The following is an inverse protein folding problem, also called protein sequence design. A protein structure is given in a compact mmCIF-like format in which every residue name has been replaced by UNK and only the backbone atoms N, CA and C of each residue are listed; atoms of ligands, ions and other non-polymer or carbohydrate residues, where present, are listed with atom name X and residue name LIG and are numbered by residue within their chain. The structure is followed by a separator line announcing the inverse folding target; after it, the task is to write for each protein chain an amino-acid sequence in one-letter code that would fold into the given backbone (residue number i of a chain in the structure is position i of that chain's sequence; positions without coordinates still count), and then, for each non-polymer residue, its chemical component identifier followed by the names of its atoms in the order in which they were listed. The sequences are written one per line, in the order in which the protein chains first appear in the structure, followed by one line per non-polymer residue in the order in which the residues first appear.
data_IF_077082008929
#
_entry.id   IF_077082008929
#
_cell.length_a   1.000
_cell.length_b   1.000
_cell.length_c   1.000
_cell.angle_alpha   90.00
_cell.angle_beta   90.00
_cell.angle_gamma   90.00
#
_symmetry.space_group_name_H-M   'P 1'
#
loop_
_entity.id
_entity.type
_entity.pdbx_description
1 polymer ?
#
# COMPACT_ATOMS: atom_id res chain seq x y z
N UNK A 1 -19.61 54.77 -50.91
CA UNK A 1 -18.42 54.63 -49.78
C UNK A 1 -19.27 54.97 -48.33
N UNK A 2 -20.35 55.01 -48.35
CA UNK A 2 -21.66 54.86 -46.86
C UNK A 2 -21.76 53.58 -46.50
N UNK A 3 -21.92 52.89 -47.59
CA UNK A 3 -22.35 51.45 -47.48
C UNK A 3 -20.81 50.45 -46.67
N UNK A 4 -19.89 50.97 -46.56
CA UNK A 4 -18.54 49.99 -46.48
C UNK A 4 -18.50 50.79 -44.73
N UNK A 5 -19.05 51.68 -44.56
CA UNK A 5 -19.06 52.30 -42.84
C UNK A 5 -19.74 51.45 -42.09
N UNK A 6 -21.37 51.27 -42.42
CA UNK A 6 -21.97 50.66 -41.53
C UNK A 6 -22.07 49.04 -41.17
N UNK A 7 -21.13 48.69 -42.38
CA UNK A 7 -20.92 47.55 -42.29
C UNK A 7 -19.45 46.66 -41.26
N UNK A 8 -18.62 48.11 -41.51
CA UNK A 8 -17.27 48.01 -40.25
C UNK A 8 -17.39 47.82 -38.83
N UNK A 9 -18.85 49.22 -38.49
CA UNK A 9 -19.03 49.46 -37.63
C UNK A 9 -20.13 48.23 -37.14
N UNK A 10 -21.25 47.35 -37.50
CA UNK A 10 -21.93 46.34 -37.26
C UNK A 10 -21.03 45.40 -36.90
N UNK A 11 -20.10 45.08 -37.78
CA UNK A 11 -18.82 44.15 -37.06
C UNK A 11 -18.22 44.25 -35.85
N UNK A 12 -17.82 45.41 -35.88
CA UNK A 12 -17.04 46.02 -34.89
C UNK A 12 -17.92 45.53 -33.16
N UNK A 13 -19.18 46.49 -33.61
CA UNK A 13 -19.76 45.95 -32.51
C UNK A 13 -20.14 44.42 -32.02
N UNK A 14 -20.34 43.86 -33.02
CA UNK A 14 -20.80 42.34 -33.01
C UNK A 14 -19.44 41.40 -32.26
N UNK A 15 -18.07 41.99 -32.59
CA UNK A 15 -16.80 41.45 -31.64
C UNK A 15 -17.42 42.12 -30.49
N UNK A 16 -17.35 43.07 -30.33
CA UNK A 16 -17.09 44.37 -28.95
C UNK A 16 -17.84 43.36 -27.80
N UNK A 17 -19.33 42.74 -28.66
CA UNK A 17 -20.48 42.53 -27.58
C UNK A 17 -20.82 40.94 -27.58
N UNK A 18 -19.69 40.47 -27.91
CA UNK A 18 -19.52 38.78 -27.95
C UNK A 18 -18.54 38.34 -27.13
N UNK A 19 -17.05 39.06 -26.49
CA UNK A 19 -15.93 39.39 -25.97
C UNK A 19 -16.91 39.99 -24.37
N UNK A 20 -17.77 39.36 -23.39
CA UNK A 20 -18.01 39.77 -22.66
C UNK A 20 -16.97 40.05 -21.22
N UNK A 21 -16.36 41.03 -21.23
CA UNK A 21 -15.07 40.87 -20.48
C UNK A 21 -15.69 40.23 -19.14
N UNK A 22 -16.57 40.13 -18.78
CA UNK A 22 -16.79 39.84 -17.44
C UNK A 22 -17.11 37.97 -17.44
N UNK A 23 -17.31 37.31 -18.72
CA UNK A 23 -17.71 35.94 -18.92
C UNK A 23 -16.31 34.94 -18.15
N UNK A 24 -15.25 35.34 -18.09
CA UNK A 24 -14.14 34.40 -18.20
C UNK A 24 -13.56 34.46 -16.61
N UNK A 25 -14.60 35.27 -15.54
CA UNK A 25 -14.22 34.71 -14.00
C UNK A 25 -15.36 33.70 -14.04
N UNK A 26 -15.14 32.67 -14.70
CA UNK A 26 -15.19 31.19 -13.93
C UNK A 26 -14.28 31.38 -12.56
N UNK A 27 -15.07 32.26 -11.14
CA UNK A 27 -14.71 32.41 -10.01
C UNK A 27 -14.57 30.53 -9.73
N UNK A 28 -12.94 29.96 -10.12
CA UNK A 28 -12.95 28.53 -10.44
C UNK A 28 -13.34 28.15 -8.56
N UNK A 29 -14.81 27.41 -8.81
CA UNK A 29 -15.15 26.15 -8.23
C UNK A 29 -14.20 25.87 -7.33
N UNK A 30 -13.71 26.26 -6.30
CA UNK A 30 -12.43 25.63 -5.96
C UNK A 30 -12.87 24.39 -5.45
N UNK A 31 -11.52 23.40 -5.64
CA UNK A 31 -11.43 22.05 -5.62
C UNK A 31 -13.45 21.17 -4.63
N UNK A 32 -13.89 20.50 -4.78
CA UNK A 32 -14.77 19.41 -4.28
C UNK A 32 -14.14 19.65 -2.44
N UNK A 33 -14.51 19.60 -1.67
CA UNK A 33 -14.50 19.60 -0.35
C UNK A 33 -15.00 18.40 0.58
N UNK A 34 -14.84 17.65 1.44
CA UNK A 34 -15.72 16.58 2.09
C UNK A 34 -15.91 17.34 3.09
N UNK A 35 -17.50 16.82 3.68
CA UNK A 35 -18.37 17.51 4.58
C UNK A 35 -17.56 17.43 5.96
N UNK A 36 -16.86 18.57 6.91
CA UNK A 36 -16.13 18.13 8.07
C UNK A 36 -14.79 18.28 7.48
N UNK A 37 -14.51 18.75 6.46
CA UNK A 37 -12.63 19.19 6.14
C UNK A 37 -12.42 20.20 7.20
N UNK A 38 -11.90 20.74 7.78
CA UNK A 38 -10.89 21.96 8.68
C UNK A 38 -10.55 22.73 7.30
N UNK A 39 -10.53 23.66 7.27
CA UNK A 39 -9.75 25.02 6.41
C UNK A 39 -8.43 25.14 6.21
N UNK A 40 -7.76 24.69 5.42
CA UNK A 40 -6.35 24.98 5.15
C UNK A 40 -5.40 26.51 4.68
N UNK A 41 -6.65 27.19 4.79
CA UNK A 41 -6.06 28.79 4.30
C UNK A 41 -6.43 29.45 5.97
N UNK A 42 -5.51 30.68 6.25
CA UNK A 42 -5.29 31.40 7.32
C UNK A 42 -5.55 33.15 6.15
N UNK A 43 -6.44 33.23 5.43
CA UNK A 43 -6.32 34.28 4.87
C UNK A 43 -7.88 35.09 5.45
N UNK A 44 -8.76 34.50 6.17
CA UNK A 44 -9.87 34.96 6.64
C UNK A 44 -10.85 34.25 5.67
N UNK A 45 -10.86 33.13 4.47
CA UNK A 45 -11.98 32.73 4.30
C UNK A 45 -12.29 31.26 5.08
N UNK A 46 -11.03 31.42 6.42
CA UNK A 46 -11.49 29.76 7.49
C UNK A 46 -12.61 30.13 8.08
N UNK A 47 -13.08 31.54 8.15
CA UNK A 47 -14.28 31.50 8.80
C UNK A 47 -15.59 31.81 7.73
N UNK A 48 -15.32 31.98 6.75
CA UNK A 48 -16.61 31.53 5.70
C UNK A 48 -17.23 30.28 5.96
N UNK A 49 -18.37 30.16 5.20
CA UNK A 49 -19.12 28.32 5.11
C UNK A 49 -18.32 28.17 3.76
N UNK A 50 -17.94 26.90 3.90
CA UNK A 50 -17.00 26.27 2.63
C UNK A 50 -17.92 26.14 1.18
N UNK A 51 -19.10 26.16 1.48
CA UNK A 51 -20.28 25.87 0.10
C UNK A 51 -20.08 26.75 -0.35
N UNK A 52 -19.43 28.39 0.50
CA UNK A 52 -19.36 29.51 -0.75
C UNK A 52 -18.80 29.29 -1.52
N UNK A 53 -17.72 28.32 -1.17
CA UNK A 53 -16.33 28.46 -2.58
C UNK A 53 -16.33 27.08 -2.94
N UNK A 54 -16.72 26.21 -2.34
CA UNK A 54 -16.56 24.78 -2.37
C UNK A 54 -17.68 23.93 -2.63
N UNK A 55 -17.74 22.93 -3.94
CA UNK A 55 -19.06 22.00 -3.65
C UNK A 55 -18.52 20.53 -2.48
N UNK A 56 -19.88 20.64 -1.73
CA UNK A 56 -19.39 19.66 -0.53
C UNK A 56 -19.87 18.21 -1.39
N UNK A 57 -19.03 17.71 -0.91
CA UNK A 57 -19.03 16.18 -1.12
C UNK A 57 -19.18 15.45 0.35
N UNK A 58 -20.42 14.54 0.44
CA UNK A 58 -20.82 13.85 1.03
C UNK A 58 -19.81 12.70 1.43
N UNK A 59 -19.15 12.71 2.74
CA UNK A 59 -17.57 11.43 2.34
C UNK A 59 -18.46 10.06 2.24
N UNK A 60 -18.47 9.90 1.33
CA UNK A 60 -18.21 8.47 0.87
C UNK A 60 -17.22 7.12 1.66
N UNK A 61 -16.92 6.64 2.52
CA UNK A 61 -15.67 6.06 3.08
C UNK A 61 -14.21 5.66 1.97
N UNK A 62 -13.81 6.44 1.29
CA UNK A 62 -13.08 6.12 0.07
C UNK A 62 -11.92 7.52 0.49
N UNK A 63 -11.12 6.70 0.45
CA UNK A 63 -9.32 7.49 0.78
C UNK A 63 -9.20 8.59 -0.19
N UNK A 64 -8.94 9.44 0.80
CA UNK A 64 -8.78 10.83 -0.40
C UNK A 64 -7.63 10.88 -0.12
N UNK A 65 -7.13 11.01 -1.83
CA UNK A 65 -6.43 11.70 -2.75
C UNK A 65 -6.36 13.12 -2.55
N UNK A 66 -5.81 13.92 -2.04
CA UNK A 66 -5.98 14.92 -1.97
C UNK A 66 -5.19 16.19 -0.42
N UNK A 67 -4.01 16.50 -0.81
CA UNK A 67 -3.48 17.37 0.09
C UNK A 67 -2.99 17.44 1.41
N UNK A 68 -3.81 15.96 2.10
CA UNK A 68 -3.31 15.83 3.23
C UNK A 68 -1.83 15.03 4.03
N UNK A 69 -1.92 15.44 5.33
CA UNK A 69 -0.54 15.43 5.83
C UNK A 69 -0.04 14.05 5.43
N UNK A 70 0.89 13.22 5.64
CA UNK A 70 1.11 11.68 5.11
C UNK A 70 0.37 11.80 6.09
N UNK A 71 0.47 9.83 5.57
CA UNK A 71 0.22 9.17 7.01
C UNK A 71 1.49 8.88 7.57
N UNK A 72 1.42 8.54 9.12
CA UNK A 72 2.52 8.46 10.13
C UNK A 72 2.45 7.26 10.62
N UNK A 73 3.49 6.63 10.82
CA UNK A 73 3.77 5.46 11.99
C UNK A 73 3.40 6.00 13.60
N UNK A 74 2.56 5.56 14.25
CA UNK A 74 2.32 5.56 15.34
C UNK A 74 3.51 5.46 16.28
N UNK A 75 3.51 6.66 16.48
CA UNK A 75 4.61 7.03 17.83
C UNK A 75 6.00 7.87 17.12
N UNK A 76 6.25 7.75 15.73
CA UNK A 76 6.65 8.63 15.28
C UNK A 76 6.93 9.97 15.79
N UNK A 77 8.68 10.36 15.89
CA UNK A 77 8.98 11.92 16.38
C UNK A 77 8.31 12.47 15.36
N UNK A 78 8.03 13.38 16.01
CA UNK A 78 7.66 14.85 15.39
C UNK A 78 9.16 15.25 14.60
N UNK A 79 8.65 15.62 13.20
CA UNK A 79 9.99 16.14 12.18
C UNK A 79 10.74 17.52 13.14
N UNK A 80 11.66 17.95 13.00
CA UNK A 80 12.55 19.18 13.23
C UNK A 80 11.52 20.18 12.57
N UNK A 81 11.35 19.48 11.44
CA UNK A 81 10.50 20.71 10.72
C UNK A 81 9.52 21.32 11.29
N UNK A 82 8.54 20.74 12.24
CA UNK A 82 7.91 21.13 13.23
C UNK A 82 8.13 22.02 14.34
N UNK A 83 8.80 23.40 13.69
CA UNK A 83 9.50 24.39 15.19
C UNK A 83 8.05 25.43 14.91
N UNK A 84 6.99 24.89 14.45
CA UNK A 84 5.69 26.16 14.56
C UNK A 84 5.04 26.17 15.99
N UNK A 85 5.06 25.35 16.30
CA UNK A 85 4.29 25.05 17.94
C UNK A 85 3.40 23.40 17.92
N UNK A 86 3.34 22.85 16.27
CA UNK A 86 2.37 21.49 16.36
C UNK A 86 3.43 20.18 16.56
N UNK A 87 4.67 20.00 16.92
CA UNK A 87 5.04 19.34 17.93
C UNK A 87 4.70 19.07 18.87
N UNK A 88 3.67 20.09 19.42
CA UNK A 88 2.81 19.73 20.87
C UNK A 88 1.88 19.27 21.02
N UNK A 89 1.38 19.10 19.75
CA UNK A 89 -0.34 18.64 19.30
C UNK A 89 -0.81 17.03 19.22
N UNK A 90 -1.40 16.83 19.27
CA UNK A 90 -2.21 15.42 18.97
C UNK A 90 -1.74 14.90 17.61
N UNK A 91 -0.66 14.19 17.16
CA UNK A 91 -0.32 13.97 15.53
C UNK A 91 -1.80 13.54 15.01
N UNK A 92 -2.71 12.97 15.46
CA UNK A 92 -4.21 12.21 14.67
C UNK A 92 -4.97 13.48 15.13
N UNK A 93 -4.53 14.92 15.06
CA UNK A 93 -5.38 15.71 14.63
C UNK A 93 -5.39 16.43 13.53
N UNK A 94 -3.98 16.01 12.85
CA UNK A 94 -3.12 16.54 11.37
C UNK A 94 -3.41 14.95 10.77
N UNK A 95 -2.12 14.08 11.46
CA UNK A 95 -2.02 13.22 10.46
C UNK A 95 -2.73 11.77 10.32
N UNK A 96 -3.11 11.04 9.52
CA UNK A 96 -3.54 9.53 9.63
C UNK A 96 -2.57 8.95 10.21
N UNK A 97 -2.62 7.76 10.97
CA UNK A 97 -1.51 6.38 11.01
C UNK A 97 -1.62 5.43 10.54
N UNK A 98 -0.77 4.95 9.50
CA UNK A 98 -0.77 3.81 8.65
C UNK A 98 -1.46 2.50 9.13
N UNK A 99 -1.88 1.87 8.60
CA UNK A 99 -2.96 0.60 8.73
C UNK A 99 -1.59 -0.52 9.69
N UNK A 100 -0.60 -0.18 9.31
CA UNK A 100 0.59 -1.53 9.74
C UNK A 100 1.55 -0.72 11.30
N UNK A 101 0.55 0.20 11.82
CA UNK A 101 1.24 1.10 13.02
C UNK A 101 0.50 0.09 14.26
N UNK A 102 1.11 -0.70 14.99
CA UNK A 102 0.87 -1.50 15.87
C UNK A 102 0.59 -0.69 17.18
N UNK A 103 -0.81 -1.32 17.87
CA UNK A 103 -1.23 -0.90 19.04
C UNK A 103 -0.36 -0.12 20.19
N UNK A 104 0.97 0.64 19.95
CA UNK A 104 1.65 1.03 20.30
C UNK A 104 1.20 2.29 20.80
N UNK A 105 0.93 3.19 22.26
CA UNK A 105 0.98 4.50 22.66
C UNK A 105 1.09 5.79 21.97
N UNK A 106 0.00 6.24 21.80
CA UNK A 106 -0.19 7.43 21.30
C UNK A 106 1.17 8.15 21.76
N UNK A 107 1.87 9.13 21.28
CA UNK A 107 3.03 10.40 21.32
C UNK A 107 3.88 9.26 22.64
N UNK A 108 3.91 8.33 21.94
CA UNK A 108 5.40 7.81 22.93
C UNK A 108 4.90 7.74 24.56
N UNK A 109 3.71 8.38 25.23
CA UNK A 109 3.17 8.04 26.27
C UNK A 109 2.49 6.50 26.71
N UNK A 110 3.05 5.82 27.84
CA UNK A 110 2.99 4.84 28.04
C UNK A 110 1.17 4.35 28.34
N UNK A 111 0.73 3.21 27.81
CA UNK A 111 -0.94 2.81 28.44
C UNK A 111 -0.56 2.85 29.88
N UNK A 112 -1.97 3.03 30.74
CA UNK A 112 -1.97 3.10 32.47
C UNK A 112 -3.25 2.14 32.12
N UNK A 113 -3.18 1.55 33.74
CA UNK A 113 -4.57 0.66 33.84
C UNK A 113 -5.78 1.60 34.14
N UNK A 114 -6.79 1.43 34.16
CA UNK A 114 -8.46 1.58 34.80
C UNK A 114 -8.67 2.19 35.93
N UNK A 115 -8.30 3.24 36.29
CA UNK A 115 -8.50 3.68 37.90
C UNK A 115 -6.93 4.07 38.81
N UNK A 116 -5.73 4.27 37.89
CA UNK A 116 -4.64 4.52 38.23
C UNK A 116 -4.65 6.24 38.34
N UNK A 117 -3.97 6.98 39.58
CA UNK A 117 -3.98 8.10 40.06
C UNK A 117 -2.98 8.51 38.97
N UNK A 118 -3.12 10.04 38.82
CA UNK A 118 -2.20 10.51 37.76
C UNK A 118 -0.90 10.66 38.60
N UNK A 119 0.46 10.41 38.33
CA UNK A 119 1.65 10.19 38.61
C UNK A 119 1.75 12.33 39.38
N UNK A 120 2.36 12.04 40.23
CA UNK A 120 3.35 13.89 40.52
C UNK A 120 3.79 14.28 39.72
N UNK A 121 4.56 14.16 38.62
CA UNK A 121 5.22 14.45 37.95
C UNK A 121 4.27 15.24 36.51
N UNK A 122 3.40 14.83 36.18
CA UNK A 122 2.19 15.48 35.59
C UNK A 122 1.91 17.24 36.38
N UNK A 123 2.66 18.00 35.78
CA UNK A 123 2.76 19.07 35.61
C UNK A 123 1.72 20.40 34.97
N UNK A 124 1.15 21.34 34.95
CA UNK A 124 0.20 22.00 34.48
C UNK A 124 -0.90 21.81 33.96
N UNK A 125 -1.53 21.16 35.43
CA UNK A 125 -2.76 20.77 34.96
C UNK A 125 -3.35 19.80 34.41
N UNK A 126 -2.45 18.65 33.86
CA UNK A 126 -2.70 18.05 32.85
C UNK A 126 -3.12 16.74 34.33
N UNK A 127 -2.89 16.69 35.21
CA UNK A 127 -3.07 15.93 36.37
C UNK A 127 -4.61 15.64 36.56
N UNK A 128 -5.41 17.13 36.35
CA UNK A 128 -6.80 17.74 36.36
C UNK A 128 -7.71 16.67 34.91
N UNK A 129 -6.85 16.47 33.22
CA UNK A 129 -7.56 16.25 32.28
C UNK A 129 -8.11 15.10 32.47
N UNK A 130 -8.90 14.27 31.67
CA UNK A 130 -8.80 12.90 31.77
C UNK A 130 -8.08 12.40 31.18
N UNK A 131 -7.62 11.12 32.18
CA UNK A 131 -6.48 10.03 31.17
C UNK A 131 -7.03 9.50 29.74
N UNK A 132 -7.97 9.19 29.52
CA UNK A 132 -7.96 8.85 27.99
C UNK A 132 -8.21 9.66 27.20
N UNK A 133 -8.12 11.59 27.35
CA UNK A 133 -7.24 12.11 26.58
C UNK A 133 -5.93 12.01 26.19
N UNK A 134 -4.90 11.16 26.59
CA UNK A 134 -3.55 11.41 26.50
C UNK A 134 -3.05 10.08 26.76
N UNK A 135 -3.38 8.89 27.52
CA UNK A 135 -3.35 7.54 27.54
C UNK A 135 -4.14 6.74 26.97
N UNK A 136 -3.44 5.48 26.71
CA UNK A 136 -4.66 4.50 26.27
C UNK A 136 -4.72 3.94 27.91
N UNK A 137 -6.25 3.60 28.11
CA UNK A 137 -6.57 3.36 29.30
C UNK A 137 -6.83 1.68 29.14
N UNK A 138 -6.72 0.58 29.61
CA UNK A 138 -6.47 -0.66 29.55
C UNK A 138 -6.74 -1.13 30.98
N UNK A 139 -7.65 -2.19 30.68
CA UNK A 139 -8.32 -3.00 31.62
C UNK A 139 -6.54 -3.57 32.39
N UNK A 140 -6.83 -4.09 33.41
CA UNK A 140 -5.38 -4.88 34.13
C UNK A 140 -5.17 -5.96 33.48
N UNK A 141 -5.68 -6.33 33.29
CA UNK A 141 -5.62 -7.89 32.54
C UNK A 141 -4.97 -7.65 31.24
N UNK A 142 -4.99 -6.71 30.46
CA UNK A 142 -4.83 -6.03 29.20
C UNK A 142 -3.69 -5.66 29.41
N UNK A 143 -3.02 -4.63 30.19
CA UNK A 143 -1.99 -3.66 30.43
C UNK A 143 -0.98 -5.47 31.01
N UNK A 144 -1.35 -6.03 31.72
CA UNK A 144 -0.20 -7.22 32.09
C UNK A 144 -0.10 -8.05 30.53
N UNK A 145 -0.72 -8.62 30.26
CA UNK A 145 -0.64 -9.05 29.12
C UNK A 145 0.27 -7.95 27.95
N UNK A 146 0.19 -6.77 27.69
CA UNK A 146 0.99 -6.02 27.19
C UNK A 146 2.65 -5.96 28.08
N UNK A 147 2.53 -5.87 29.23
CA UNK A 147 3.88 -6.29 29.76
C UNK A 147 4.77 -7.48 29.64
N UNK A 148 3.74 -8.69 29.68
CA UNK A 148 4.64 -9.78 29.33
C UNK A 148 4.89 -10.03 28.09
N UNK A 149 3.97 -9.35 26.80
CA UNK A 149 4.73 -9.13 25.60
C UNK A 149 5.62 -8.46 25.36
N UNK A 150 6.10 -7.25 26.09
CA UNK A 150 7.41 -6.30 25.58
C UNK A 150 8.48 -7.44 26.72
N UNK A 151 8.56 -8.18 27.55
CA UNK A 151 9.51 -8.84 28.60
C UNK A 151 10.09 -9.73 27.05
N UNK A 152 9.51 -10.14 26.23
CA UNK A 152 9.86 -10.84 24.39
C UNK A 152 10.19 -9.69 23.28
N UNK A 153 10.61 -8.31 23.90
CA UNK A 153 11.38 -7.46 22.60
C UNK A 153 12.46 -7.85 22.12
N UNK A 154 12.50 -8.38 21.41
CA UNK A 154 14.01 -9.15 21.16
C UNK A 154 14.83 -7.82 20.36
N UNK A 155 15.74 -7.44 20.33
CA UNK A 155 16.44 -6.00 19.88
C UNK A 155 16.55 -5.81 18.78
N UNK A 156 16.53 -4.75 17.76
CA UNK A 156 16.47 -4.73 16.62
C UNK A 156 18.20 -5.06 16.30
N UNK A 157 18.67 -5.68 15.09
CA UNK A 157 19.73 -5.92 14.75
C UNK A 157 20.24 -5.51 12.99
N UNK A 158 21.34 -5.41 12.81
CA UNK A 158 21.65 -5.16 11.25
C UNK A 158 21.13 -6.48 10.47
N UNK A 159 20.84 -5.12 8.85
CA UNK A 159 20.87 -6.63 8.10
C UNK A 159 22.13 -7.31 7.74
N UNK A 160 22.29 -8.89 7.38
CA UNK A 160 23.38 -9.44 7.30
C UNK A 160 24.27 -9.88 8.39
N UNK A 161 23.34 -9.30 9.97
CA UNK A 161 24.30 -9.58 11.26
C UNK A 161 24.12 -11.93 11.89
N UNK A 162 25.13 -11.98 11.77
CA UNK A 162 24.91 -13.61 12.09
C UNK A 162 24.73 -13.34 13.54
N UNK A 163 23.71 -14.23 13.43
CA UNK A 163 23.25 -14.82 15.14
C UNK A 163 24.37 -14.95 16.13
N UNK A 164 24.22 -14.16 17.03
CA UNK A 164 25.44 -14.60 18.09
C UNK A 164 25.23 -16.16 19.10
N UNK A 165 26.44 -16.26 19.21
CA UNK A 165 26.74 -17.72 19.77
C UNK A 165 26.03 -18.40 21.43
N UNK A 166 25.49 -16.85 21.45
CA UNK A 166 24.27 -17.58 22.90
C UNK A 166 22.75 -17.70 22.29
N UNK A 167 22.46 -18.03 20.92
CA UNK A 167 21.52 -19.22 20.81
C UNK A 167 21.68 -20.36 20.09
N UNK A 168 22.19 -20.90 21.49
CA UNK A 168 22.50 -22.52 21.22
C UNK A 168 21.07 -23.75 21.15
N UNK A 169 19.39 -22.95 21.28
CA UNK A 169 18.04 -23.27 21.73
C UNK A 169 17.88 -23.32 20.21
N UNK A 170 18.28 -23.36 19.08
CA UNK A 170 18.30 -23.40 17.61
C UNK A 170 17.57 -22.47 17.30
N UNK A 171 17.29 -21.30 17.67
CA UNK A 171 16.91 -19.99 17.31
C UNK A 171 18.04 -19.30 16.38
N UNK A 172 19.63 -19.60 16.31
CA UNK A 172 20.37 -19.39 15.07
C UNK A 172 20.81 -20.13 13.68
N UNK A 173 19.71 -21.40 14.12
CA UNK A 173 18.83 -21.64 12.55
C UNK A 173 17.31 -21.16 11.85
N UNK A 174 17.28 -19.88 12.83
CA UNK A 174 16.34 -19.24 12.03
C UNK A 174 16.51 -18.02 11.60
N UNK A 175 15.37 -17.88 10.39
CA UNK A 175 15.28 -16.37 9.64
C UNK A 175 14.95 -15.59 11.03
N UNK A 176 16.41 -14.37 10.73
CA UNK A 176 16.37 -13.27 12.02
C UNK A 176 15.08 -12.44 12.11
N UNK A 177 14.45 -12.31 10.80
CA UNK A 177 13.15 -11.55 10.93
C UNK A 177 11.91 -12.17 11.22
N UNK A 178 12.01 -13.59 11.78
CA UNK A 178 10.79 -14.38 11.97
C UNK A 178 10.67 -14.02 13.91
N UNK A 179 11.92 -12.62 14.00
CA UNK A 179 12.00 -12.64 15.59
C UNK A 179 12.45 -10.94 16.07
N UNK A 180 13.33 -11.01 14.92
CA UNK A 180 13.96 -9.49 15.44
C UNK A 180 13.95 -8.57 13.69
N UNK A 181 13.32 -7.28 14.56
CA UNK A 181 13.34 -5.92 13.48
C UNK A 181 14.57 -5.73 12.67
N UNK A 182 14.77 -5.90 11.42
CA UNK A 182 16.10 -5.85 10.65
C UNK A 182 15.92 -4.16 10.22
N UNK A 183 17.33 -3.87 10.29
CA UNK A 183 18.00 -2.26 10.42
C UNK A 183 19.26 -1.99 9.05
N UNK A 184 18.72 -1.05 8.30
CA UNK A 184 19.68 -1.01 7.09
C UNK A 184 20.26 -0.91 7.28
N UNK A 185 22.24 -1.67 7.12
CA UNK A 185 23.15 -1.09 7.07
C UNK A 185 23.43 0.70 6.66
N UNK A 186 23.80 1.03 7.36
CA UNK A 186 24.38 3.01 7.31
C UNK A 186 25.64 2.71 6.45
N UNK A 187 25.28 3.01 5.24
CA UNK A 187 26.22 4.09 4.30
C UNK A 187 26.87 3.00 3.51
N UNK A 188 26.26 3.13 2.38
CA UNK A 188 26.70 2.40 1.28
C UNK A 188 25.50 3.22 0.16
N UNK A 189 25.28 4.43 -0.67
CA UNK A 189 25.06 5.09 -1.91
C UNK A 189 26.17 3.98 -3.00
N UNK A 190 25.84 3.26 -4.24
CA UNK A 190 26.92 3.20 -4.85
C UNK A 190 27.56 1.62 -4.82
N UNK A 191 25.91 0.66 -5.06
CA UNK A 191 26.42 -0.44 -6.22
C UNK A 191 25.22 -1.56 -5.55
N UNK A 192 24.39 -2.00 -6.64
CA UNK A 192 23.17 -2.91 -6.66
C UNK A 192 24.00 -4.24 -6.21
N UNK A 193 24.44 -4.85 -5.18
CA UNK A 193 25.28 -6.38 -4.85
C UNK A 193 24.20 -7.03 -5.82
N UNK A 194 24.40 -7.64 -6.38
CA UNK A 194 23.90 -8.87 -7.33
C UNK A 194 22.79 -9.63 -5.89
N UNK A 195 21.54 -9.72 -6.06
CA UNK A 195 20.93 -9.98 -4.84
C UNK A 195 21.00 -11.51 -4.39
N UNK A 196 21.60 -11.42 -2.74
CA UNK A 196 22.55 -12.09 -2.15
C UNK A 196 21.73 -13.28 -2.55
N UNK A 197 22.22 -14.41 -2.97
CA UNK A 197 21.04 -15.89 -3.15
C UNK A 197 20.88 -16.42 -1.57
N UNK A 198 22.01 -16.22 -0.43
CA UNK A 198 22.25 -17.05 0.62
C UNK A 198 21.26 -16.45 1.95
N UNK A 199 20.06 -15.83 1.80
CA UNK A 199 20.37 -14.87 2.98
C UNK A 199 18.77 -15.39 3.68
N UNK A 200 17.97 -16.11 2.69
CA UNK A 200 16.72 -17.10 2.90
C UNK A 200 16.94 -18.40 2.70
N UNK A 201 17.57 -19.22 3.73
CA UNK A 201 17.72 -21.06 3.28
C UNK A 201 16.00 -20.78 2.99
N UNK A 202 15.56 -21.27 1.96
CA UNK A 202 14.36 -21.81 1.75
C UNK A 202 14.15 -22.95 2.59
N UNK A 203 13.48 -23.20 3.73
CA UNK A 203 13.17 -24.27 4.24
C UNK A 203 12.81 -25.52 3.58
N UNK A 204 13.54 -26.35 3.32
CA UNK A 204 13.47 -27.36 1.89
C UNK A 204 12.11 -27.61 2.49
N UNK A 205 11.34 -27.59 1.33
CA UNK A 205 10.12 -28.17 1.06
C UNK A 205 10.31 -29.26 0.41
N UNK A 206 9.96 -30.93 1.03
CA UNK A 206 10.06 -31.71 0.68
C UNK A 206 9.20 -31.94 -0.34
N UNK A 207 9.46 -31.75 -1.54
CA UNK A 207 8.80 -32.43 -2.52
C UNK A 207 10.22 -33.22 -3.25
N UNK A 208 9.92 -34.49 -3.22
CA UNK A 208 10.80 -35.51 -3.88
C UNK A 208 11.02 -36.02 -5.47
N UNK A 209 9.78 -35.36 -5.89
CA UNK A 209 9.82 -35.50 -6.94
C UNK A 209 10.80 -34.63 -8.04
N UNK A 210 11.03 -34.93 -9.49
CA UNK A 210 11.41 -33.30 -10.50
C UNK A 210 10.54 -32.38 -10.25
N UNK A 211 11.28 -31.46 -10.21
CA UNK A 211 10.33 -30.19 -10.48
C UNK A 211 9.80 -29.40 -12.01
N UNK A 212 8.54 -29.84 -12.40
CA UNK A 212 8.01 -29.70 -13.40
C UNK A 212 8.74 -28.55 -14.48
N UNK A 213 8.99 -28.21 -15.28
CA UNK A 213 9.66 -27.30 -16.58
C UNK A 213 8.71 -26.23 -16.35
N UNK A 214 9.05 -25.03 -16.43
CA UNK A 214 7.98 -24.04 -17.01
C UNK A 214 7.08 -24.49 -18.56
N UNK A 215 6.21 -24.55 -18.15
CA UNK A 215 5.34 -24.53 -19.41
C UNK A 215 5.70 -22.83 -20.69
N UNK A 216 5.61 -23.59 -22.51
CA UNK A 216 6.20 -23.01 -23.09
C UNK A 216 4.83 -21.55 -23.12
N UNK A 217 4.45 -20.46 -22.78
CA UNK A 217 3.58 -19.54 -23.01
C UNK A 217 2.40 -19.98 -24.67
N UNK A 218 1.51 -20.15 -24.67
CA UNK A 218 0.72 -20.09 -26.02
C UNK A 218 0.67 -18.05 -25.97
N UNK A 219 1.10 -18.66 -27.56
CA UNK A 219 0.92 -17.48 -28.07
C UNK A 219 -0.01 -16.24 -28.71
N UNK A 220 -0.94 -16.41 -27.48
CA UNK A 220 -2.68 -16.03 -27.51
C UNK A 220 -2.11 -14.65 -27.44
N UNK A 221 -2.53 -13.83 -29.00
CA UNK A 221 -2.71 -12.58 -28.95
C UNK A 221 -3.76 -11.80 -27.65
N UNK A 222 -2.82 -11.57 -26.55
CA UNK A 222 -3.47 -11.10 -25.96
C UNK A 222 -4.16 -9.70 -26.51
N UNK A 223 -5.21 -9.67 -25.93
CA UNK A 223 -6.29 -8.50 -26.73
C UNK A 223 -7.67 -8.95 -27.46
N UNK A 224 -8.17 -10.33 -27.84
CA UNK A 224 -9.29 -10.53 -27.90
C UNK A 224 -10.41 -10.19 -27.36
N UNK A 225 -11.46 -9.79 -27.81
CA UNK A 225 -12.51 -9.16 -26.39
C UNK A 225 -13.15 -10.42 -25.97
N UNK A 226 -12.92 -11.68 -26.23
CA UNK A 226 -14.15 -12.52 -26.09
C UNK A 226 -13.03 -13.78 -24.53
N UNK A 227 -11.93 -13.01 -23.86
CA UNK A 227 -11.07 -13.93 -22.51
C UNK A 227 -12.43 -14.67 -21.72
N UNK A 228 -12.84 -13.88 -21.09
CA UNK A 228 -14.03 -14.50 -20.46
C UNK A 228 -14.84 -16.09 -20.96
N UNK A 229 -14.91 -16.10 -21.99
CA UNK A 229 -15.06 -17.38 -22.43
C UNK A 229 -14.78 -18.14 -22.51
N UNK A 230 -12.90 -17.89 -23.10
CA UNK A 230 -12.01 -19.26 -22.92
C UNK A 230 -11.11 -19.30 -21.41
N UNK A 231 -11.68 -18.63 -20.38
CA UNK A 231 -10.72 -18.83 -19.29
C UNK A 231 -11.54 -19.24 -18.12
N UNK A 232 -11.66 -20.05 -17.32
CA UNK A 232 -12.40 -20.38 -16.18
C UNK A 232 -11.25 -20.12 -15.11
N UNK A 233 -11.81 -18.95 -14.14
CA UNK A 233 -11.06 -18.86 -12.79
C UNK A 233 -11.16 -19.72 -12.01
N UNK A 234 -10.05 -19.96 -11.97
CA UNK A 234 -9.80 -21.13 -10.26
C UNK A 234 -9.10 -20.36 -9.26
N UNK A 235 -9.49 -21.32 -8.10
CA UNK A 235 -8.27 -21.13 -6.91
C UNK A 235 -6.76 -21.52 -6.65
N UNK A 236 -6.27 -20.91 -6.31
CA UNK A 236 -4.67 -21.85 -5.85
C UNK A 236 -4.72 -21.31 -4.62
N UNK A 237 -3.65 -22.23 -3.97
CA UNK A 237 -3.11 -21.96 -2.92
C UNK A 237 -1.59 -22.92 -2.93
N UNK A 238 -0.67 -22.31 -1.80
CA UNK A 238 0.40 -23.55 -1.48
C UNK A 238 1.45 -22.59 -1.36
N UNK A 239 2.76 -23.56 -0.82
CA UNK A 239 4.01 -23.03 -1.32
C UNK A 239 4.86 -22.63 -2.29
N UNK A 240 5.44 -21.84 -2.19
CA UNK A 240 6.24 -21.36 -3.59
C UNK A 240 7.57 -22.46 -3.76
N UNK A 241 7.85 -23.11 -4.55
CA UNK A 241 8.53 -24.10 -4.69
C UNK A 241 9.72 -23.24 -5.61
N UNK A 242 9.48 -22.40 -6.80
CA UNK A 242 10.19 -21.87 -7.49
C UNK A 242 9.70 -20.73 -7.90
N UNK A 243 10.99 -19.84 -8.46
CA UNK A 243 10.19 -19.09 -8.68
C UNK A 243 11.27 -18.29 -9.84
N UNK A 244 10.73 -18.15 -11.26
CA UNK A 244 11.17 -17.53 -12.77
C UNK A 244 10.90 -16.59 -13.11
N UNK A 245 12.21 -15.58 -13.31
CA UNK A 245 11.72 -13.76 -13.78
C UNK A 245 12.18 -13.94 -15.49
N UNK A 246 11.96 -14.66 -15.96
CA UNK A 246 11.56 -14.48 -17.87
C UNK A 246 11.07 -15.62 -18.14
N UNK A 247 9.83 -15.37 -19.25
CA UNK A 247 9.81 -15.98 -20.12
C UNK A 247 10.64 -15.61 -21.67
N UNK A 248 10.91 -16.58 -21.86
CA UNK A 248 12.34 -16.70 -23.19
C UNK A 248 11.70 -15.57 -24.71
N UNK A 249 10.34 -15.74 -24.42
CA UNK A 249 9.75 -15.36 -25.86
C UNK A 249 9.34 -13.96 -25.89
N UNK A 250 8.68 -13.45 -24.59
CA UNK A 250 7.23 -12.72 -24.71
C UNK A 250 7.44 -11.05 -24.92
N UNK A 251 9.25 -10.85 -24.60
CA UNK A 251 9.13 -9.25 -24.69
C UNK A 251 8.82 -8.69 -23.16
N UNK A 252 7.67 -9.28 -22.19
CA UNK A 252 7.20 -8.90 -20.69
C UNK A 252 7.66 -9.78 -19.69
N UNK A 253 8.34 -9.33 -18.62
CA UNK A 253 9.06 -9.71 -17.45
C UNK A 253 8.44 -10.09 -16.48
N UNK A 254 7.16 -11.01 -16.80
CA UNK A 254 6.44 -11.44 -15.84
C UNK A 254 6.99 -12.74 -15.46
N UNK A 255 6.96 -12.26 -13.36
CA UNK A 255 7.31 -13.48 -12.79
C UNK A 255 6.63 -14.76 -12.87
N UNK A 256 7.28 -16.13 -12.35
CA UNK A 256 6.50 -17.37 -12.66
C UNK A 256 6.68 -17.85 -11.56
N UNK A 257 5.56 -18.34 -10.86
CA UNK A 257 5.74 -19.37 -9.83
C UNK A 257 5.51 -20.19 -9.55
N UNK A 258 6.06 -21.38 -9.33
CA UNK A 258 5.61 -23.08 -9.17
C UNK A 258 5.04 -22.97 -8.10
N UNK A 259 3.79 -23.50 -7.63
CA UNK A 259 3.21 -23.67 -6.50
C UNK A 259 2.91 -24.90 -6.04
N UNK A 260 2.64 -25.29 -4.41
CA UNK A 260 2.53 -26.40 -4.27
C UNK A 260 2.02 -26.66 -3.24
N UNK A 261 0.36 -27.19 -3.33
CA UNK A 261 -0.40 -27.49 -2.38
C UNK A 261 -0.41 -28.42 -1.33
N UNK A 262 0.55 -29.31 -1.34
CA UNK A 262 0.87 -30.95 -0.72
C UNK A 262 -0.29 -31.77 -1.38
N UNK A 263 -1.07 -31.45 -2.12
CA UNK A 263 -2.50 -32.76 -2.64
C UNK A 263 -2.40 -32.67 -3.78
N UNK A 264 -2.15 -31.53 -4.48
CA UNK A 264 -2.20 -31.57 -6.19
C UNK A 264 -0.95 -31.43 -6.54
N UNK A 265 -0.38 -31.83 -8.34
CA UNK A 265 0.72 -31.69 -8.61
C UNK A 265 0.78 -30.19 -8.55
N UNK A 266 2.49 -29.75 -8.81
CA UNK A 266 2.70 -28.49 -8.72
C UNK A 266 1.79 -27.73 -9.75
N UNK A 267 1.68 -26.46 -9.75
CA UNK A 267 0.99 -25.57 -10.85
C UNK A 267 1.96 -24.50 -11.09
N UNK A 268 2.27 -24.22 -12.09
CA UNK A 268 2.91 -22.84 -12.83
C UNK A 268 1.89 -21.97 -12.86
N UNK A 269 1.91 -20.68 -12.21
CA UNK A 269 1.25 -19.36 -12.04
C UNK A 269 2.28 -18.05 -12.56
N UNK A 270 1.62 -17.50 -13.80
CA UNK A 270 2.31 -16.47 -14.29
C UNK A 270 1.60 -14.86 -13.62
N UNK A 271 2.50 -14.68 -12.83
CA UNK A 271 2.15 -13.41 -12.16
C UNK A 271 2.16 -12.17 -13.09
N UNK A 272 2.45 -10.80 -12.24
CA UNK A 272 3.13 -9.77 -12.30
C UNK A 272 4.56 -9.67 -12.63
N UNK A 273 5.32 -8.65 -13.09
CA UNK A 273 6.02 -8.05 -13.42
C UNK A 273 6.89 -7.99 -11.45
N UNK A 274 8.11 -8.27 -11.39
CA UNK A 274 8.68 -8.31 -10.51
C UNK A 274 8.75 -6.92 -9.84
N UNK A 275 9.01 -5.61 -10.52
CA UNK A 275 8.54 -4.27 -10.23
C UNK A 275 7.36 -4.12 -9.33
N UNK A 276 6.37 -4.48 -10.12
CA UNK A 276 4.76 -4.27 -9.29
C UNK A 276 4.84 -4.98 -8.63
N UNK A 277 5.40 -5.86 -7.97
CA UNK A 277 5.07 -7.12 -6.91
C UNK A 277 6.04 -6.26 -5.80
N UNK A 278 6.84 -6.33 -5.48
CA UNK A 278 7.73 -5.20 -4.79
C UNK A 278 6.69 -3.61 -4.98
N UNK A 279 6.42 -3.13 -5.32
CA UNK A 279 5.95 -1.94 -4.64
C UNK A 279 4.29 -2.39 -4.35
N UNK A 280 3.87 -3.28 -4.61
CA UNK A 280 2.17 -3.87 -3.86
C UNK A 280 2.68 -4.74 -2.52
N UNK A 281 4.47 -4.62 -2.72
CA UNK A 281 4.38 -5.87 -1.44
C UNK A 281 4.14 -7.11 -1.40
N UNK A 282 3.34 -7.97 -2.79
CA UNK A 282 3.61 -8.96 -2.75
C UNK A 282 4.34 -9.95 -3.55
N UNK A 283 5.47 -9.14 -3.14
CA UNK A 283 6.76 -10.67 -3.86
C UNK A 283 6.62 -11.47 -3.51
N UNK A 284 6.37 -13.16 -4.02
CA UNK A 284 6.88 -14.34 -3.83
C UNK A 284 8.29 -14.59 -3.72
N UNK A 285 8.08 -15.61 -2.78
CA UNK A 285 9.92 -16.08 -2.76
C UNK A 285 9.57 -17.88 -2.11
N UNK A 286 10.62 -18.59 -2.88
CA UNK A 286 10.98 -19.54 -2.26
C UNK A 286 10.46 -20.35 -1.02
N UNK A 287 9.45 -20.81 -0.53
CA UNK A 287 9.00 -21.23 0.46
C UNK A 287 7.94 -20.38 0.66
N UNK A 288 7.62 -18.90 0.93
CA UNK A 288 6.51 -18.57 1.19
C UNK A 288 4.90 -19.14 0.55
N UNK A 289 4.25 -18.97 1.75
CA UNK A 289 3.04 -19.17 1.43
C UNK A 289 2.33 -18.27 0.46
N UNK A 290 1.71 -18.92 -0.64
CA UNK A 290 0.77 -18.27 -1.10
C UNK A 290 -0.64 -18.21 -1.62
N UNK A 291 -1.71 -17.38 -1.67
CA UNK A 291 -3.15 -17.72 -2.17
C UNK A 291 -3.81 -16.81 -3.33
N UNK A 292 -4.69 -17.41 -4.11
CA UNK A 292 -5.46 -16.23 -4.75
C UNK A 292 -6.05 -17.22 -6.30
N UNK A 293 -6.80 -16.59 -6.95
CA UNK A 293 -7.49 -16.83 -8.03
C UNK A 293 -6.55 -16.73 -9.46
N UNK A 294 -6.70 -17.28 -9.94
CA UNK A 294 -5.80 -17.55 -11.09
C UNK A 294 -6.89 -18.32 -12.48
N UNK A 295 -6.39 -18.04 -13.52
CA UNK A 295 -7.30 -18.25 -15.14
C UNK A 295 -6.58 -19.14 -15.58
N UNK A 296 -7.46 -20.40 -16.59
CA UNK A 296 -6.80 -21.32 -16.86
C UNK A 296 -7.48 -21.08 -18.23
N UNK A 297 -6.60 -21.74 -19.16
CA UNK A 297 -7.35 -21.63 -20.35
C UNK A 297 -8.29 -22.50 -20.66
N UNK A 298 -9.11 -22.91 -21.16
CA UNK A 298 -9.96 -23.74 -21.57
C UNK A 298 -9.56 -24.92 -22.92
N UNK A 299 -9.78 -26.08 -22.75
CA UNK A 299 -9.35 -26.97 -23.96
C UNK A 299 -8.06 -27.47 -23.92
N UNK A 300 -6.98 -26.68 -22.72
CA UNK A 300 -5.65 -26.70 -22.76
C UNK A 300 -5.15 -28.17 -22.07
N UNK A 301 -3.90 -28.33 -21.94
CA UNK A 301 -3.32 -29.94 -21.80
C UNK A 301 -3.21 -29.41 -20.03
N UNK A 302 -3.68 -30.40 -19.34
CA UNK A 302 -3.37 -30.56 -17.59
C UNK A 302 -1.95 -29.72 -17.29
N UNK A 303 -1.61 -29.10 -16.88
CA UNK A 303 -0.21 -28.18 -16.34
C UNK A 303 0.13 -27.45 -17.24
N UNK A 304 -0.69 -26.65 -18.03
CA UNK A 304 -0.95 -25.56 -18.96
C UNK A 304 -0.11 -24.36 -17.64
N UNK A 305 0.00 -23.36 -17.84
CA UNK A 305 0.22 -22.04 -17.38
C UNK A 305 -1.06 -21.47 -16.72
N UNK A 306 -1.01 -20.81 -15.75
CA UNK A 306 -2.28 -20.29 -15.56
C UNK A 306 -1.84 -18.38 -15.07
N UNK A 307 -2.66 -17.88 -15.10
CA UNK A 307 -2.40 -16.21 -15.38
C UNK A 307 -3.34 -15.93 -13.94
N UNK A 308 -2.16 -15.75 -13.03
CA UNK A 308 -3.01 -14.82 -11.67
C UNK A 308 -3.87 -13.56 -11.86
N UNK A 309 -5.12 -13.35 -11.38
CA UNK A 309 -6.09 -12.74 -11.16
C UNK A 309 -5.72 -11.61 -9.67
N UNK A 310 -6.16 -12.40 -8.64
CA UNK A 310 -5.36 -11.96 -7.10
C UNK A 310 -4.13 -12.70 -6.95
N UNK A 311 -3.34 -12.38 -6.32
CA UNK A 311 -2.30 -12.86 -5.58
C UNK A 311 -2.45 -12.35 -3.98
N UNK A 312 -2.33 -13.07 -2.54
CA UNK A 312 -1.62 -12.56 -1.46
C UNK A 312 -0.34 -13.51 -0.97
N UNK A 313 0.03 -12.98 -0.59
CA UNK A 313 1.73 -13.23 -0.31
C UNK A 313 2.06 -13.11 1.23
N UNK A 314 2.12 -14.13 2.14
CA UNK A 314 1.72 -14.15 3.95
C UNK A 314 1.06 -13.29 4.21
N UNK A 315 -0.24 -12.91 3.51
CA UNK A 315 -1.23 -12.41 4.19
C UNK A 315 -1.59 -10.87 3.49
N UNK A 316 -0.64 -10.18 2.92
CA UNK A 316 -0.90 -8.94 1.99
C UNK A 316 -1.78 -9.81 1.26
N UNK A 317 -2.36 -8.48 0.29
CA UNK A 317 -3.22 -9.20 -0.95
C UNK A 317 -2.98 -8.14 -1.95
N UNK A 318 -2.76 -8.32 -3.61
CA UNK A 318 -2.62 -7.70 -4.33
C UNK A 318 -3.40 -8.39 -5.71
N UNK A 319 -4.07 -7.28 -6.24
CA UNK A 319 -4.55 -7.37 -7.50
C UNK A 319 -3.65 -7.26 -8.71
N UNK A 320 -3.61 -8.50 -9.45
CA UNK A 320 -3.08 -8.89 -10.91
C UNK A 320 -2.68 -8.74 -12.03
N UNK A 321 -4.56 -9.14 -12.08
CA UNK A 321 -5.25 -9.06 -13.40
C UNK A 321 -7.00 -8.59 -13.22
N UNK A 322 -7.65 -8.04 -14.26
CA UNK A 322 -8.91 -7.98 -14.42
C UNK A 322 -9.56 -9.44 -15.07
N UNK A 323 -10.77 -9.36 -15.56
CA UNK A 323 -11.36 -10.61 -16.02
C UNK A 323 -10.74 -10.36 -17.47
N UNK A 324 -10.48 -10.00 -17.93
CA UNK A 324 -9.94 -9.90 -19.70
C UNK A 324 -8.32 -9.92 -20.09
N UNK A 325 -7.41 -10.19 -18.48
CA UNK A 325 -6.56 -10.80 -18.26
C UNK A 325 -5.50 -9.60 -18.58
N UNK A 326 -5.93 -8.16 -18.43
CA UNK A 326 -4.40 -7.13 -18.30
C UNK A 326 -4.81 -6.99 -17.02
N UNK A 327 -2.95 -6.51 -17.18
CA UNK A 327 -2.49 -6.10 -16.12
C UNK A 327 -2.59 -5.07 -15.34
N UNK A 328 -2.59 -5.01 -14.20
CA UNK A 328 -3.10 -3.80 -13.58
C UNK A 328 -1.69 -3.09 -13.29
N UNK A 329 -0.53 -3.60 -14.24
CA UNK A 329 0.46 -2.35 -14.33
C UNK A 329 0.28 -2.00 -15.85
N UNK A 330 -0.36 -2.04 -16.36
CA UNK A 330 -0.25 -1.36 -17.70
C UNK A 330 -1.08 -0.05 -17.92
N UNK A 331 -1.75 0.10 -16.90
CA UNK A 331 -2.29 1.77 -16.38
C UNK A 331 -1.85 2.02 -15.11
N UNK A 332 -1.03 3.08 -15.42
CA UNK A 332 -0.45 3.16 -13.92
C UNK A 332 -1.13 4.85 -13.32
N UNK A 333 -1.81 5.58 -14.57
CA UNK A 333 -2.56 6.65 -14.38
C UNK A 333 -3.91 6.70 -14.38
N UNK A 334 -4.28 5.61 -13.48
CA UNK A 334 -5.81 5.94 -13.00
C UNK A 334 -6.70 6.51 -13.71
N UNK A 335 -6.89 6.72 -15.16
CA UNK A 335 -8.06 6.55 -15.72
C UNK A 335 -8.62 5.46 -15.52
N UNK A 336 -10.07 5.93 -14.72
CA UNK A 336 -10.78 5.21 -14.60
C UNK A 336 -11.47 4.30 -15.61
N UNK A 337 -11.46 3.18 -15.12
CA UNK A 337 -12.41 1.84 -16.21
C UNK A 337 -13.26 2.40 -15.99
N UNK A 338 -14.24 3.39 -16.69
CA UNK A 338 -15.38 3.25 -17.42
C UNK A 338 -15.92 1.74 -17.12
N UNK A 339 -16.66 1.21 -16.09
CA UNK A 339 -17.56 -0.07 -16.27
C UNK A 339 -18.45 0.20 -17.64
N UNK A 340 -17.65 -0.63 -18.75
CA UNK A 340 -18.73 -0.97 -19.62
C UNK A 340 -18.54 -2.62 -19.80
#
# INVERSE_FOLDING_TARGET
MAVAIVFSLAFFLLSVVRDDPWEDHAYDQASPVAAGMPAPHRDGREKMVCSSCHEIIKKKGGRSVGGGTPPIARGAPAPATHNDGRDKRVCSSCHQFAKTAGTSAQNGVPPIARGEPAPANHKGGRDKRVCSSCHAVLEPSQLQALKQSRKQATPPIRQGQLAPATHNDGRSKRVCTSCHILTPANGAAGKISKPNPGGAQAVPIAWHGPLPPLPQTTDAAFMDPEWHERFRPLRFQGKVLRVVDKSPRSGRENLHILVHDNINTPQWINVAPSWFLREEGCMPMPGTFVKGTAYKEMGVAPGSLRYAGTLSVNGEFCMIRNNHLVGAWIWPDGEEMDEE
#
